data_IF_311512405654
#
_entry.id   IF_311512405654
#
_cell.length_a   1.000
_cell.length_b   1.000
_cell.length_c   1.000
_cell.angle_alpha   90.00
_cell.angle_beta   90.00
_cell.angle_gamma   90.00
#
_symmetry.space_group_name_H-M   'P 1'
#
loop_
_entity.id
_entity.type
_entity.pdbx_description
1 polymer ?
#
# COMPACT_ATOMS: atom_id res chain seq x y z
N UNK A 1 5.32 -6.11 20.49
CA UNK A 1 5.57 -5.21 19.80
C UNK A 1 5.56 -6.26 18.37
N UNK A 2 5.33 -7.85 18.58
CA UNK A 2 5.15 -8.43 17.28
C UNK A 2 3.79 -8.61 17.39
N UNK A 3 2.73 -8.36 18.08
CA UNK A 3 1.64 -8.92 18.20
C UNK A 3 0.57 -7.69 17.39
N UNK A 4 1.23 -6.24 17.55
CA UNK A 4 0.53 -5.18 17.02
C UNK A 4 1.08 -5.37 15.12
N UNK A 5 2.07 -5.52 15.38
CA UNK A 5 2.27 -6.22 13.72
C UNK A 5 1.23 -6.96 12.95
N UNK A 6 1.01 -8.28 13.72
CA UNK A 6 0.24 -9.21 12.71
C UNK A 6 -1.40 -8.37 12.76
N UNK A 7 -1.51 -7.75 13.54
CA UNK A 7 -2.69 -6.91 13.39
C UNK A 7 -2.64 -6.45 11.71
N UNK A 8 -1.45 -5.32 11.63
CA UNK A 8 -1.06 -5.20 10.22
C UNK A 8 -1.10 -5.83 8.66
N UNK A 9 -0.92 -7.05 8.77
CA UNK A 9 -0.61 -7.67 7.67
C UNK A 9 0.87 -7.64 7.63
N UNK A 10 1.84 -7.50 7.80
CA UNK A 10 3.43 -6.55 7.38
C UNK A 10 4.16 -7.62 6.67
N UNK A 11 4.11 -8.45 5.40
CA UNK A 11 5.40 -9.06 4.89
C UNK A 11 6.96 -8.66 5.51
N UNK A 12 7.65 -9.38 6.46
CA UNK A 12 8.70 -9.06 6.99
C UNK A 12 9.54 -9.13 5.52
N UNK A 13 9.55 -9.74 5.17
CA UNK A 13 10.54 -10.45 4.01
C UNK A 13 10.60 -9.34 2.77
N UNK A 14 10.31 -7.83 2.86
CA UNK A 14 10.49 -6.58 1.90
C UNK A 14 9.97 -7.32 0.88
N UNK A 15 9.33 -7.92 0.56
CA UNK A 15 8.69 -7.96 -0.65
C UNK A 15 6.95 -7.29 -0.64
N UNK A 16 6.94 -6.12 -1.14
CA UNK A 16 5.53 -5.43 -1.47
C UNK A 16 4.29 -6.41 -2.31
N UNK A 17 3.84 -7.51 -1.16
CA UNK A 17 2.07 -8.04 -2.42
C UNK A 17 0.99 -6.66 -2.42
N UNK A 18 1.24 -5.81 -3.10
CA UNK A 18 0.33 -4.74 -2.98
C UNK A 18 -1.14 -5.37 -3.39
N UNK A 19 -1.32 -6.42 -4.49
CA UNK A 19 -2.20 -6.70 -4.66
C UNK A 19 -2.81 -7.80 -3.45
N UNK A 20 -2.54 -8.57 -2.53
CA UNK A 20 -2.53 -9.04 -0.90
C UNK A 20 -3.49 -8.10 -0.63
N UNK A 21 -2.44 -7.09 -0.32
CA UNK A 21 -2.85 -6.28 0.57
C UNK A 21 -4.31 -5.19 0.31
N UNK A 22 -4.30 -4.51 -1.08
CA UNK A 22 -5.71 -3.83 -1.72
C UNK A 22 -6.77 -4.58 -2.00
N UNK A 23 -6.73 -5.90 -2.38
CA UNK A 23 -7.54 -6.88 -2.34
C UNK A 23 -8.71 -7.07 -0.47
N UNK A 24 -7.29 -6.91 0.39
CA UNK A 24 -7.70 -7.31 2.02
C UNK A 24 -8.84 -6.29 2.14
N UNK A 25 -8.29 -4.78 1.82
CA UNK A 25 -8.88 -4.00 1.86
C UNK A 25 -10.03 -3.48 1.41
N UNK A 26 -10.49 -3.74 0.15
CA UNK A 26 -11.33 -3.30 -0.18
C UNK A 26 -12.39 -4.53 -0.44
N UNK A 27 -12.32 -5.52 0.13
CA UNK A 27 -13.25 -6.92 0.70
C UNK A 27 -13.60 -6.45 2.53
N UNK A 28 -12.76 -5.83 2.99
CA UNK A 28 -13.56 -5.71 5.00
C UNK A 28 -13.21 -4.23 5.40
N UNK A 29 -13.19 -3.51 4.45
CA UNK A 29 -12.61 -1.76 4.87
C UNK A 29 -12.99 -0.76 4.16
N UNK A 30 -13.58 -1.17 2.61
CA UNK A 30 -13.86 -0.10 1.94
C UNK A 30 -14.86 0.52 2.48
N UNK A 31 -15.87 0.12 3.18
CA UNK A 31 -17.01 1.24 3.69
C UNK A 31 -16.50 2.08 5.04
N UNK A 32 -15.45 1.91 5.29
CA UNK A 32 -14.99 2.81 6.69
C UNK A 32 -14.05 3.92 5.90
N UNK A 33 -13.69 4.08 5.11
CA UNK A 33 -12.53 5.04 4.06
C UNK A 33 -13.44 6.26 3.78
N UNK A 34 -13.52 7.74 4.05
CA UNK A 34 -14.10 8.23 4.06
C UNK A 34 -13.24 9.28 3.79
N UNK A 35 -14.17 11.02 3.73
CA UNK A 35 -12.86 12.38 3.93
C UNK A 35 -11.98 12.77 5.06
N UNK A 36 -12.36 11.92 5.78
CA UNK A 36 -11.64 11.83 7.27
C UNK A 36 -10.58 10.87 7.28
N UNK A 37 -10.13 9.99 6.29
CA UNK A 37 -9.14 9.14 6.49
C UNK A 37 -8.64 9.50 5.69
N UNK A 38 -7.04 9.21 6.35
CA UNK A 38 -5.89 9.24 5.74
C UNK A 38 -4.94 7.83 5.36
N UNK A 39 -4.41 7.29 4.24
CA UNK A 39 -4.16 6.19 3.71
C UNK A 39 -2.11 6.61 3.79
N UNK A 40 -1.83 5.58 4.39
CA UNK A 40 -0.04 5.74 3.65
C UNK A 40 0.19 4.43 3.32
N UNK A 41 0.58 4.17 1.88
CA UNK A 41 1.15 3.33 1.47
C UNK A 41 2.67 3.24 1.53
N UNK A 42 3.21 1.98 2.10
CA UNK A 42 4.64 1.78 2.60
C UNK A 42 5.47 0.82 1.59
N UNK A 43 6.36 1.28 0.73
CA UNK A 43 7.11 0.36 -0.19
C UNK A 43 7.64 1.11 -1.59
N UNK A 44 7.69 0.40 -2.49
CA UNK A 44 9.28 0.58 -3.62
C UNK A 44 8.10 1.11 -4.57
N UNK A 45 6.70 1.09 -5.09
CA UNK A 45 6.01 0.89 -5.75
C UNK A 45 6.01 -0.22 -7.21
N UNK A 46 6.85 -1.14 -6.66
CA UNK A 46 7.77 -2.36 -7.73
C UNK A 46 6.78 -3.36 -7.28
N UNK A 47 5.64 -3.39 -8.21
CA UNK A 47 4.97 -4.73 -8.36
C UNK A 47 5.43 -5.40 -9.19
N UNK A 48 5.68 -6.46 -8.12
CA UNK A 48 6.50 -7.52 -8.99
C UNK A 48 6.15 -8.80 -9.68
N UNK A 49 5.62 -8.12 -10.73
CA UNK A 49 4.82 -8.84 -12.06
C UNK A 49 3.84 -9.26 -11.69
N UNK A 50 2.83 -8.66 -10.51
CA UNK A 50 1.47 -8.85 -9.82
C UNK A 50 0.68 -7.90 -10.58
N UNK A 51 -0.72 -7.99 -10.44
CA UNK A 51 -2.01 -6.93 -10.75
C UNK A 51 -1.62 -6.04 -9.64
N UNK A 52 -1.69 -4.46 -10.66
CA UNK A 52 -1.26 -3.02 -9.74
C UNK A 52 -2.45 -3.26 -8.73
N UNK A 53 -3.85 -3.75 -9.06
CA UNK A 53 -5.33 -3.56 -8.26
C UNK A 53 -5.56 -1.84 -8.44
N UNK A 54 -5.33 -1.22 -10.16
CA UNK A 54 -5.45 0.46 -10.08
C UNK A 54 -6.21 0.44 -9.81
N UNK A 55 -7.47 -0.17 -10.15
CA UNK A 55 -9.04 0.27 -10.30
C UNK A 55 -9.47 0.14 -8.28
N UNK A 56 -9.13 -0.60 -7.59
CA UNK A 56 -9.39 -0.12 -6.35
C UNK A 56 -8.85 0.67 -5.66
N UNK A 57 -7.31 1.10 -5.80
CA UNK A 57 -6.42 2.04 -5.40
C UNK A 57 -6.65 3.37 -6.18
N UNK A 58 -7.37 3.60 -7.16
CA UNK A 58 -7.89 4.47 -7.67
C UNK A 58 -9.48 5.32 -6.60
N UNK A 59 -10.28 4.12 -6.16
CA UNK A 59 -11.14 3.77 -5.52
C UNK A 59 -11.18 4.24 -3.96
N UNK A 60 -10.19 3.72 -3.28
CA UNK A 60 -9.19 4.12 -2.43
C UNK A 60 -9.07 5.68 -2.11
N UNK A 61 -8.45 6.06 -3.08
CA UNK A 61 -7.59 7.64 -3.04
C UNK A 61 -9.30 8.46 -3.37
N UNK A 62 -10.32 8.28 -3.89
CA UNK A 62 -10.79 9.19 -4.19
C UNK A 62 -12.34 8.99 -2.66
N UNK A 63 -12.01 8.21 -2.03
CA UNK A 63 -12.50 8.50 -1.04
C UNK A 63 -11.95 9.09 0.14
N UNK A 64 -10.35 8.97 0.44
CA UNK A 64 -9.93 8.97 1.22
C UNK A 64 -9.87 10.52 1.59
N UNK A 65 -9.50 11.69 2.34
CA UNK A 65 -8.82 12.83 2.52
C UNK A 65 -7.60 12.61 1.25
N UNK A 66 -6.69 12.03 2.00
CA UNK A 66 -5.40 12.11 1.44
C UNK A 66 -4.71 11.09 1.44
N UNK A 67 -4.03 10.41 0.37
CA UNK A 67 -3.05 9.29 0.33
C UNK A 67 -1.32 9.07 0.03
N UNK A 68 -1.00 8.94 1.01
CA UNK A 68 0.65 9.44 0.80
C UNK A 68 1.61 8.17 0.48
N UNK A 69 2.44 8.06 -0.37
CA UNK A 69 3.48 6.67 -0.77
C UNK A 69 4.62 7.11 -0.33
N UNK A 70 4.85 6.49 0.66
CA UNK A 70 6.67 6.45 1.26
C UNK A 70 6.99 5.46 0.65
N UNK A 71 8.31 5.70 -0.13
CA UNK A 71 9.33 4.98 -0.19
C UNK A 71 10.62 4.92 1.19
N UNK A 72 10.47 3.47 1.69
CA UNK A 72 11.63 3.95 2.51
C UNK A 72 13.21 3.51 2.09
N UNK A 73 13.35 3.48 0.93
CA UNK A 73 14.44 3.14 0.07
C UNK A 73 15.08 4.57 0.23
N UNK A 74 16.50 4.71 0.14
CA UNK A 74 17.38 5.79 -0.23
C UNK A 74 16.92 6.08 -1.43
N UNK A 75 17.37 7.50 -1.33
CA UNK A 75 16.71 8.26 -2.66
C UNK A 75 17.73 7.54 -4.05
N UNK A 76 18.86 7.35 -3.55
CA UNK A 76 19.68 6.71 -4.72
C UNK A 76 19.60 5.34 -5.80
N UNK A 77 18.80 5.22 -5.11
CA UNK A 77 18.02 3.67 -5.93
C UNK A 77 17.19 4.09 -7.12
N UNK A 78 16.34 4.97 -7.20
CA UNK A 78 15.26 5.40 -7.98
C UNK A 78 15.69 5.40 -9.38
N UNK A 79 17.12 5.62 -9.68
CA UNK A 79 17.62 5.90 -10.73
C UNK A 79 18.72 5.45 -11.82
N UNK A 80 19.12 4.39 -11.25
CA UNK A 80 19.66 3.37 -12.14
C UNK A 80 19.35 2.65 -13.06
N UNK A 81 18.76 3.18 -13.99
CA UNK A 81 19.23 2.53 -15.62
C UNK A 81 20.26 2.75 -15.95
N UNK A 82 20.99 1.92 -15.85
CA UNK A 82 21.86 0.90 -16.64
C UNK A 82 21.56 0.86 -17.62
#
# INVERSE_FOLDING_TARGET
MKDSLMKANIDYRGYSNYDKALKMYEENYMEKIDDETIIFVLGDARNNRNDARMKTFLNLSDRAKHVFWLNPEEKRKFDNKS
#
